data_IF_065466284739
#
_entry.id   IF_065466284739
#
_cell.length_a   1.000
_cell.length_b   1.000
_cell.length_c   1.000
_cell.angle_alpha   90.00
_cell.angle_beta   90.00
_cell.angle_gamma   90.00
#
_symmetry.space_group_name_H-M   'P 1'
#
loop_
_entity.id
_entity.type
_entity.pdbx_description
1 polymer ?
#
# COMPACT_ATOMS: atom_id res chain seq x y z
N UNK A 1 -1.04 0.28 -14.26
CA UNK A 1 -0.37 0.09 -13.38
C UNK A 1 0.36 0.77 -12.32
N UNK A 2 -0.03 1.19 -11.40
CA UNK A 2 0.82 1.39 -10.49
C UNK A 2 2.26 2.29 -10.55
N UNK A 3 3.10 1.16 -10.67
CA UNK A 3 4.34 1.97 -10.68
C UNK A 3 4.75 3.36 -12.04
N UNK A 4 4.17 3.10 -12.95
CA UNK A 4 3.79 3.86 -14.19
C UNK A 4 2.98 4.90 -13.62
N UNK A 5 2.06 4.89 -12.94
CA UNK A 5 1.27 6.31 -12.58
C UNK A 5 2.31 6.98 -12.25
N UNK A 6 3.32 6.75 -10.54
CA UNK A 6 3.71 6.70 -9.94
C UNK A 6 4.97 7.66 -10.45
N UNK A 7 5.64 7.71 -11.61
CA UNK A 7 6.51 8.30 -12.50
C UNK A 7 5.95 9.35 -13.13
N UNK A 8 4.91 9.52 -13.58
CA UNK A 8 4.43 10.57 -13.97
C UNK A 8 3.63 11.47 -13.19
N UNK A 9 3.67 11.53 -11.88
CA UNK A 9 3.28 12.40 -10.94
C UNK A 9 4.71 13.27 -10.97
N UNK A 10 4.02 14.90 -11.44
CA UNK A 10 5.58 15.69 -10.54
C UNK A 10 5.53 15.97 -8.87
N UNK A 11 4.62 16.26 -8.25
CA UNK A 11 4.42 15.97 -7.04
C UNK A 11 4.04 15.13 -6.25
N UNK A 12 4.98 13.96 -5.90
CA UNK A 12 4.57 12.61 -5.16
C UNK A 12 3.51 12.94 -4.05
N UNK A 13 2.32 12.32 -4.58
CA UNK A 13 1.58 12.53 -3.37
C UNK A 13 1.86 12.38 -1.83
N UNK A 14 1.76 12.44 -0.76
CA UNK A 14 1.83 12.59 0.58
C UNK A 14 1.47 11.07 1.08
N UNK A 15 0.40 10.71 1.02
CA UNK A 15 -0.54 8.96 1.12
C UNK A 15 -0.72 8.31 -0.39
N UNK A 16 -0.60 7.45 -0.55
CA UNK A 16 -1.02 6.93 -1.38
C UNK A 16 -2.06 5.69 -1.30
N UNK A 17 -2.97 5.15 -1.37
CA UNK A 17 -3.91 4.32 -1.30
C UNK A 17 -4.52 3.51 -2.06
N UNK A 18 -4.13 2.25 -2.07
CA UNK A 18 -3.96 1.02 -3.20
C UNK A 18 -5.46 0.32 -2.58
N UNK A 19 -6.06 0.63 -2.98
CA UNK A 19 -7.56 -0.98 -2.89
C UNK A 19 -7.69 -1.88 -3.54
N UNK A 20 -7.46 -2.90 -2.45
CA UNK A 20 -6.93 -4.35 -2.58
C UNK A 20 -8.55 -5.24 -3.23
N UNK A 21 -9.48 -4.39 -3.23
CA UNK A 21 -11.22 -5.26 -2.85
C UNK A 21 -11.16 -6.25 -3.85
N UNK A 22 -10.47 -5.49 -5.20
CA UNK A 22 -10.81 -7.20 -6.16
C UNK A 22 -9.58 -7.71 -6.30
N UNK A 23 -8.56 -8.10 -5.67
CA UNK A 23 -7.33 -9.01 -5.87
C UNK A 23 -7.61 -10.21 -4.49
N UNK A 24 -8.24 -11.17 -5.07
CA UNK A 24 -8.63 -12.34 -4.45
C UNK A 24 -7.42 -13.05 -3.92
N UNK A 25 -6.80 -12.82 -4.59
CA UNK A 25 -5.48 -14.09 -4.97
C UNK A 25 -4.75 -13.30 -5.15
N UNK A 26 -2.74 -13.39 -5.11
CA UNK A 26 -1.65 -12.37 -5.19
C UNK A 26 -0.47 -13.76 -5.09
N UNK A 27 -0.20 -13.44 -6.55
CA UNK A 27 0.75 -13.97 -7.18
C UNK A 27 2.62 -13.81 -7.04
N UNK A 28 3.44 -13.97 -7.08
CA UNK A 28 4.91 -14.22 -6.85
C UNK A 28 5.55 -12.52 -7.55
N UNK A 29 4.83 -12.68 -8.68
CA UNK A 29 4.94 -11.37 -9.63
C UNK A 29 3.98 -10.18 -8.81
N UNK A 30 3.05 -10.53 -8.08
CA UNK A 30 2.03 -9.29 -7.69
C UNK A 30 2.76 -8.92 -6.50
N UNK A 31 3.34 -9.63 -5.64
CA UNK A 31 3.74 -9.49 -4.53
C UNK A 31 5.37 -8.74 -5.07
N UNK A 32 5.68 -8.62 -5.81
CA UNK A 32 7.04 -7.85 -6.12
C UNK A 32 6.73 -6.60 -6.73
N UNK A 33 5.59 -6.52 -7.45
CA UNK A 33 4.87 -5.39 -7.81
C UNK A 33 4.87 -4.58 -6.66
N UNK A 34 4.21 -5.02 -5.26
CA UNK A 34 3.95 -4.12 -4.51
C UNK A 34 5.38 -3.89 -3.63
N UNK A 35 6.38 -4.20 -3.71
CA UNK A 35 7.10 -4.06 -3.00
C UNK A 35 8.13 -2.90 -3.85
N UNK A 36 7.88 -2.88 -5.13
CA UNK A 36 8.72 -2.35 -5.92
C UNK A 36 7.66 -1.08 -5.73
N UNK A 37 6.22 -0.91 -5.61
CA UNK A 37 5.43 0.57 -5.48
C UNK A 37 6.03 0.70 -4.26
N UNK A 38 6.30 0.08 -2.49
CA UNK A 38 6.41 0.35 -1.65
C UNK A 38 8.16 1.04 -1.47
N UNK A 39 8.42 0.69 -2.32
CA UNK A 39 10.14 1.19 -2.09
C UNK A 39 9.89 2.41 -3.12
N UNK A 40 9.33 2.55 -4.35
CA UNK A 40 9.07 3.64 -4.96
C UNK A 40 8.41 4.71 -4.05
N UNK A 41 7.43 4.47 -3.37
CA UNK A 41 6.78 5.31 -2.17
C UNK A 41 7.82 6.16 -1.52
N UNK A 42 8.29 5.16 -0.92
CA UNK A 42 9.39 5.48 0.35
C UNK A 42 10.69 6.65 0.03
N UNK A 43 11.02 6.49 -1.66
CA UNK A 43 11.86 6.94 -1.81
C UNK A 43 11.51 8.41 -2.05
N UNK A 44 10.14 8.25 -2.48
CA UNK A 44 10.02 9.77 -2.95
C UNK A 44 8.99 10.26 -1.52
N UNK A 45 8.91 10.08 -0.07
CA UNK A 45 8.15 10.48 0.84
C UNK A 45 6.81 10.62 0.85
N UNK A 46 6.13 9.27 0.28
CA UNK A 46 4.87 8.81 -0.13
C UNK A 46 4.64 7.74 1.18
N UNK A 47 3.33 7.92 1.43
CA UNK A 47 2.97 7.00 2.83
C UNK A 47 2.08 5.59 1.99
N UNK A 48 2.50 4.88 2.07
CA UNK A 48 1.18 3.78 1.29
C UNK A 48 0.65 2.99 2.23
N UNK A 49 -0.76 2.93 1.69
CA UNK A 49 -1.83 1.83 2.26
C UNK A 49 -2.29 1.00 2.03
N UNK A 50 -2.87 -0.05 2.31
CA UNK A 50 -3.13 -1.37 1.33
C UNK A 50 -4.60 -1.22 2.41
N UNK A 51 -5.67 -0.90 0.74
CA UNK A 51 -6.52 -1.05 1.74
C UNK A 51 -8.21 -2.16 1.37
N UNK A 52 -8.59 -3.11 2.23
CA UNK A 52 -9.59 -3.97 1.60
C UNK A 52 -8.95 -5.19 1.39
N UNK A 53 -7.90 -5.31 1.99
CA UNK A 53 -7.16 -7.03 2.09
C UNK A 53 -8.05 -7.50 3.03
N UNK A 54 -8.79 -8.20 2.17
CA UNK A 54 -10.03 -9.15 2.73
C UNK A 54 -9.42 -10.90 2.55
N UNK A 55 -8.25 -11.07 1.30
CA UNK A 55 -8.18 -12.28 1.48
C UNK A 55 -7.02 -12.67 2.26
N UNK A 56 -7.43 -14.23 3.41
CA UNK A 56 -6.19 -14.70 3.68
C UNK A 56 -4.86 -14.59 2.83
N UNK A 57 -4.66 -15.55 1.42
CA UNK A 57 -3.62 -15.51 0.58
C UNK A 57 -3.16 -14.42 0.57
N UNK A 58 -3.84 -13.42 0.20
CA UNK A 58 -3.19 -11.85 0.39
C UNK A 58 -2.48 -11.77 1.39
N UNK A 59 -2.94 -11.74 2.27
CA UNK A 59 -2.19 -11.47 3.81
C UNK A 59 -0.88 -12.44 4.35
N UNK A 60 -1.47 -13.62 3.62
CA UNK A 60 -0.26 -14.63 3.93
C UNK A 60 1.10 -14.14 3.11
N UNK A 61 0.92 -14.17 2.10
CA UNK A 61 1.85 -13.59 0.80
C UNK A 61 2.34 -12.30 1.21
N UNK A 62 2.00 -11.22 1.78
CA UNK A 62 2.24 -10.43 2.77
C UNK A 62 3.14 -10.14 4.02
N UNK A 63 2.74 -11.21 4.10
CA UNK A 63 3.29 -11.43 5.60
C UNK A 63 5.01 -12.21 5.48
N UNK A 64 4.56 -13.50 4.22
CA UNK A 64 5.99 -13.88 3.98
C UNK A 64 6.85 -13.28 3.14
N UNK A 65 6.45 -12.13 2.45
CA UNK A 65 7.61 -11.48 1.76
C UNK A 65 7.93 -10.25 2.77
N UNK A 66 7.29 -10.41 3.97
CA UNK A 66 7.84 -9.11 4.68
C UNK A 66 7.34 -7.52 4.88
N UNK A 67 6.37 -7.76 3.96
CA UNK A 67 5.63 -6.46 3.07
C UNK A 67 4.82 -5.94 4.41
N UNK A 68 4.29 -6.85 4.93
CA UNK A 68 3.40 -6.33 6.01
C UNK A 68 4.16 -5.81 7.40
N UNK A 69 5.11 -6.57 7.19
CA UNK A 69 6.39 -5.12 8.48
C UNK A 69 7.05 -4.09 7.59
N UNK A 70 7.16 -4.31 6.21
CA UNK A 70 7.69 -2.82 5.90
C UNK A 70 6.79 -1.69 5.65
N UNK A 71 5.60 -2.11 5.04
CA UNK A 71 4.39 -1.17 5.19
C UNK A 71 4.08 -0.58 6.43
N UNK A 72 3.72 -1.42 7.38
CA UNK A 72 3.39 -1.30 8.27
C UNK A 72 1.95 -1.62 8.76
N UNK A 73 1.54 -2.43 9.76
CA UNK A 73 0.55 -3.11 9.93
C UNK A 73 -0.74 -2.30 9.83
N UNK A 74 0.05 -0.86 10.59
CA UNK A 74 -1.93 0.01 10.75
C UNK A 74 -1.94 0.50 9.45
N UNK A 75 -1.34 0.22 8.12
CA UNK A 75 -1.30 0.75 7.32
C UNK A 75 -1.96 -0.38 5.99
N UNK A 76 -2.39 -1.36 6.42
CA UNK A 76 -3.08 -2.66 5.66
C UNK A 76 -4.07 -2.40 6.83
N UNK A 77 -5.66 -2.10 5.89
CA UNK A 77 -6.41 -2.25 6.22
C UNK A 77 -7.73 -2.61 5.23
N UNK A 78 -8.91 -3.25 6.39
CA UNK A 78 -9.84 -4.28 5.65
C UNK A 78 -10.87 -3.47 5.24
N UNK A 79 -10.98 -1.90 5.44
CA UNK A 79 -12.12 -1.40 5.06
C UNK A 79 -11.29 -0.41 4.02
N UNK A 80 -12.32 0.14 3.33
CA UNK A 80 -11.42 1.69 2.70
C UNK A 80 -11.60 2.53 3.89
N UNK A 81 -12.84 2.81 4.34
CA UNK A 81 -12.92 3.71 5.34
C UNK A 81 -12.04 3.61 6.04
N UNK A 82 -11.21 2.89 6.66
CA UNK A 82 -10.23 2.25 7.83
C UNK A 82 -8.75 3.13 6.99
N UNK A 83 -8.65 3.11 5.86
CA UNK A 83 -8.28 3.44 5.11
C UNK A 83 -7.84 4.96 4.38
N UNK A 84 -9.00 5.44 4.69
CA UNK A 84 -9.12 7.11 5.07
C UNK A 84 -8.74 7.39 6.62
N UNK A 85 -9.21 6.86 7.07
CA UNK A 85 -8.87 7.21 8.53
C UNK A 85 -7.60 7.10 8.70
N UNK A 86 -7.02 6.26 8.43
CA UNK A 86 -4.99 6.11 8.60
C UNK A 86 -4.75 7.00 7.84
N UNK A 87 -5.01 7.38 6.22
CA UNK A 87 -4.43 8.59 5.91
C UNK A 87 -4.81 9.58 6.45
N UNK A 88 -5.69 10.19 6.81
CA UNK A 88 -5.35 11.46 8.02
C UNK A 88 -4.84 11.83 9.31
N UNK A 89 -4.54 10.23 10.02
CA UNK A 89 -3.45 10.54 10.61
C UNK A 89 -2.03 10.87 10.03
N UNK A 90 -2.01 10.08 8.90
CA UNK A 90 -0.70 10.12 8.62
C UNK A 90 -0.58 11.12 8.05
N UNK A 91 -1.32 12.03 7.79
CA UNK A 91 -1.30 13.68 6.79
C UNK A 91 -0.92 14.40 8.12
N UNK A 92 -1.85 14.11 9.09
CA UNK A 92 -1.57 15.43 10.40
C UNK A 92 -0.02 15.13 10.73
N UNK A 93 0.69 13.74 10.58
CA UNK A 93 1.91 13.52 11.31
C UNK A 93 3.08 14.02 10.33
N UNK A 94 2.45 13.98 8.91
CA UNK A 94 3.86 15.03 8.01
C UNK A 94 3.75 16.34 8.24
N UNK A 95 3.22 17.03 8.69
CA UNK A 95 3.05 18.73 8.86
C UNK A 95 4.29 18.96 9.73
#
# INVERSE_FOLDING_TARGET
>A
KFKDAMRFIEKPPKVLIIRMRQVPIIDATGIRTLAEVYKESKHRGTKLILSEVHSQQVMKELQDARLLFSIGKANVTKTFQEALSRSMILLQEMQ
#
